data_IF_333381403960
#
_entry.id   IF_333381403960
#
_cell.length_a   1.000
_cell.length_b   1.000
_cell.length_c   1.000
_cell.angle_alpha   90.00
_cell.angle_beta   90.00
_cell.angle_gamma   90.00
#
_symmetry.space_group_name_H-M   'P 1'
#
loop_
_entity.id
_entity.type
_entity.pdbx_description
1 polymer ?
#
# COMPACT_ATOMS: atom_id res chain seq x y z
N UNK A 1 18.88 -7.84 -26.83
CA UNK A 1 17.17 -8.41 -26.25
C UNK A 1 17.33 -7.99 -24.71
N UNK A 2 17.11 -6.93 -24.22
CA UNK A 2 16.83 -6.75 -22.99
C UNK A 2 15.39 -7.41 -22.76
N UNK A 3 15.47 -7.64 -22.11
CA UNK A 3 13.85 -8.41 -21.48
C UNK A 3 13.62 -7.83 -20.00
N UNK A 4 12.48 -6.99 -20.34
CA UNK A 4 11.86 -5.69 -19.30
C UNK A 4 10.40 -6.34 -18.60
N UNK A 5 11.31 -6.90 -17.76
CA UNK A 5 9.98 -7.59 -16.81
C UNK A 5 9.43 -6.44 -16.52
N UNK A 6 7.62 -5.90 -16.42
CA UNK A 6 7.16 -5.29 -16.18
C UNK A 6 6.99 -5.10 -14.81
N UNK A 7 6.89 -4.56 -13.53
CA UNK A 7 7.09 -4.75 -12.31
C UNK A 7 5.83 -4.51 -12.18
N UNK A 8 4.59 -5.42 -11.66
CA UNK A 8 3.39 -5.25 -10.94
C UNK A 8 3.37 -4.44 -9.94
N UNK A 9 2.79 -3.05 -10.11
CA UNK A 9 2.51 -2.31 -8.64
C UNK A 9 1.30 -2.73 -8.14
N UNK A 10 1.22 -2.32 -6.95
CA UNK A 10 -0.40 -2.06 -6.37
C UNK A 10 -0.61 -0.85 -5.51
N UNK A 11 -1.69 -0.15 -5.83
CA UNK A 11 -2.27 0.92 -4.76
C UNK A 11 -2.92 0.68 -4.16
N UNK A 12 -2.66 1.01 -3.13
CA UNK A 12 -3.40 1.10 -1.99
C UNK A 12 -4.50 2.37 -1.59
N UNK A 13 -5.55 3.06 -1.76
CA UNK A 13 -6.20 3.87 -1.23
C UNK A 13 -6.94 3.80 -0.02
N UNK A 14 -7.17 4.79 1.15
CA UNK A 14 -7.68 4.44 2.01
C UNK A 14 -8.10 5.71 2.82
N UNK A 15 -9.13 5.56 3.17
CA UNK A 15 -9.17 6.79 4.46
C UNK A 15 -9.82 6.33 5.62
N UNK A 16 -9.32 7.00 6.57
CA UNK A 16 -8.92 6.25 7.95
C UNK A 16 -9.96 7.51 9.10
N UNK A 17 -11.02 6.76 10.28
CA UNK A 17 -10.98 8.17 10.95
C UNK A 17 -10.28 9.16 11.56
N UNK A 18 -10.51 10.53 11.54
CA UNK A 18 -9.81 11.02 12.27
C UNK A 18 -9.58 11.46 13.72
N UNK A 19 -9.38 9.55 14.33
CA UNK A 19 -8.94 9.59 16.06
C UNK A 19 -7.61 8.82 15.80
N UNK A 20 -7.79 8.28 17.75
CA UNK A 20 -6.81 7.14 17.61
C UNK A 20 -7.14 5.91 16.92
N UNK A 21 -7.95 5.92 16.57
CA UNK A 21 -7.81 4.67 14.97
C UNK A 21 -6.95 4.50 14.08
N UNK A 22 -6.62 5.90 13.81
CA UNK A 22 -5.75 6.18 13.18
C UNK A 22 -4.23 6.17 13.52
N UNK A 23 -4.34 6.46 14.55
CA UNK A 23 -2.84 5.90 14.95
C UNK A 23 -2.69 4.32 15.61
N UNK A 24 -3.60 3.61 15.57
CA UNK A 24 -2.96 2.02 15.55
C UNK A 24 -3.28 1.83 14.71
N UNK A 25 -3.38 2.48 13.20
CA UNK A 25 -3.05 1.52 11.80
C UNK A 25 -1.77 2.10 11.97
N UNK A 26 -1.39 3.42 11.77
CA UNK A 26 0.49 3.60 11.50
C UNK A 26 1.36 2.70 12.61
N UNK A 27 0.71 2.74 13.54
CA UNK A 27 1.30 1.29 14.29
C UNK A 27 1.75 0.26 13.94
N UNK A 28 0.56 -0.21 13.39
CA UNK A 28 0.70 -1.59 12.47
C UNK A 28 1.24 -1.72 11.28
N UNK A 29 1.29 -0.98 10.61
CA UNK A 29 1.96 -0.68 9.69
C UNK A 29 3.31 -0.41 9.67
N UNK A 30 4.24 0.30 10.59
CA UNK A 30 5.00 0.56 10.44
C UNK A 30 5.93 -0.99 11.46
N UNK A 31 5.25 -1.38 11.78
CA UNK A 31 5.29 -2.50 12.48
C UNK A 31 5.64 -3.87 11.73
N UNK A 32 5.21 -3.84 10.45
CA UNK A 32 5.14 -4.93 9.66
C UNK A 32 6.32 -4.78 8.03
N UNK A 33 6.46 -2.99 8.63
CA UNK A 33 7.80 -3.02 7.61
C UNK A 33 9.15 -3.42 8.10
N UNK A 34 9.05 -3.49 9.93
CA UNK A 34 10.17 -3.21 10.53
C UNK A 34 10.40 -4.92 10.07
N UNK A 35 9.87 -5.81 10.51
CA UNK A 35 9.58 -6.72 10.88
C UNK A 35 9.58 -7.51 9.44
N UNK A 36 9.59 -7.24 8.24
CA UNK A 36 9.74 -7.67 7.08
C UNK A 36 11.33 -7.23 6.17
N UNK A 37 11.99 -6.12 6.71
CA UNK A 37 13.20 -5.50 6.00
C UNK A 37 12.63 -4.67 5.61
N UNK A 38 11.72 -4.57 5.32
CA UNK A 38 11.37 -3.27 4.02
C UNK A 38 11.52 -1.71 4.52
N UNK A 39 12.68 -1.31 3.99
CA UNK A 39 13.23 0.03 3.49
C UNK A 39 12.00 0.82 2.70
N UNK A 40 10.96 1.66 3.58
CA UNK A 40 10.10 2.47 3.13
C UNK A 40 9.74 2.24 1.79
N UNK A 41 9.29 0.80 1.70
CA UNK A 41 8.61 0.74 0.05
C UNK A 41 7.65 0.81 -0.21
N UNK A 42 7.35 2.44 -0.40
CA UNK A 42 6.42 3.13 -1.37
C UNK A 42 6.13 4.30 -0.58
N UNK A 43 6.04 5.34 -1.10
CA UNK A 43 5.33 6.54 -1.34
C UNK A 43 4.14 6.68 -0.30
N UNK A 44 4.14 7.08 0.28
CA UNK A 44 2.77 7.01 1.62
C UNK A 44 2.62 8.77 1.24
N UNK A 45 1.81 9.19 0.54
CA UNK A 45 0.62 10.21 0.69
C UNK A 45 -0.30 9.82 1.96
N UNK A 46 -0.28 10.31 2.89
CA UNK A 46 -0.97 10.14 4.15
C UNK A 46 -2.31 8.97 4.00
N UNK A 47 -2.65 9.18 2.31
CA UNK A 47 -4.41 8.49 2.15
C UNK A 47 -4.18 7.26 1.02
N UNK A 48 -2.94 6.76 0.87
CA UNK A 48 -2.10 5.86 -0.24
C UNK A 48 -0.91 5.28 -0.10
N UNK A 49 -1.00 3.92 -0.35
CA UNK A 49 0.26 3.40 -0.86
C UNK A 49 0.55 2.55 -1.80
N UNK A 50 1.72 2.89 -2.92
CA UNK A 50 2.52 2.66 -3.71
C UNK A 50 3.42 1.47 -3.43
N UNK A 51 3.09 -0.13 -3.91
CA UNK A 51 4.42 -0.70 -3.93
C UNK A 51 4.31 -2.17 -4.50
N UNK A 52 5.26 -2.76 -4.49
CA UNK A 52 5.47 -3.88 -5.73
C UNK A 52 5.24 -5.06 -4.65
N UNK A 53 4.66 -5.54 -3.39
CA UNK A 53 4.46 -6.22 -2.81
C UNK A 53 3.13 -6.26 -2.61
N UNK A 54 2.26 -7.33 -3.46
CA UNK A 54 0.84 -7.54 -3.28
C UNK A 54 0.55 -7.36 -1.96
N UNK A 55 1.48 -8.65 -0.83
CA UNK A 55 1.24 -9.06 0.40
C UNK A 55 1.00 -7.83 1.03
N UNK A 56 1.65 -6.71 1.18
CA UNK A 56 2.37 -5.41 1.94
C UNK A 56 0.89 -5.02 1.41
N UNK A 57 0.55 -4.73 0.15
CA UNK A 57 -0.72 -3.99 -0.27
C UNK A 57 -2.04 -4.42 0.44
N UNK A 58 -2.28 -5.89 0.23
CA UNK A 58 -3.21 -6.57 1.02
C UNK A 58 -3.41 -6.33 3.00
N UNK A 59 -1.89 -5.86 3.21
CA UNK A 59 -1.67 -6.32 4.63
C UNK A 59 -2.37 -4.36 5.19
N UNK A 60 -2.01 -3.59 4.46
CA UNK A 60 -2.36 -1.96 4.27
C UNK A 60 -4.64 -1.73 4.45
N UNK A 61 -4.54 -2.68 3.32
CA UNK A 61 -6.34 -2.64 3.09
C UNK A 61 -7.22 -3.46 4.45
N UNK A 62 -6.50 -4.65 4.87
CA UNK A 62 -6.82 -5.28 5.74
C UNK A 62 -7.01 -4.07 7.43
N UNK A 63 -6.23 -3.66 7.53
CA UNK A 63 -5.47 -3.17 8.45
C UNK A 63 -6.28 -1.75 8.41
N UNK A 64 -6.42 -1.16 7.67
CA UNK A 64 -7.56 0.08 7.21
C UNK A 64 -8.70 -0.51 7.52
N UNK A 65 -9.16 -1.25 6.97
CA UNK A 65 -10.65 -1.60 7.38
C UNK A 65 -10.89 -2.35 8.67
N UNK A 66 -10.15 -2.67 9.47
CA UNK A 66 -10.41 -3.13 10.67
C UNK A 66 -10.08 -2.09 11.60
N UNK A 67 -9.68 -1.03 11.29
CA UNK A 67 -9.85 0.31 12.14
C UNK A 67 -11.28 0.85 11.30
N UNK A 68 -12.17 0.71 10.76
CA UNK A 68 -13.30 1.45 10.44
C UNK A 68 -13.09 2.19 9.30
N UNK A 69 -11.88 2.08 8.13
CA UNK A 69 -11.66 2.96 7.04
C UNK A 69 -12.18 2.13 6.27
N UNK A 70 -12.25 2.94 4.94
CA UNK A 70 -12.76 2.30 3.85
C UNK A 70 -11.15 2.28 2.92
N UNK A 71 -11.27 1.53 2.09
CA UNK A 71 -9.92 0.81 1.66
C UNK A 71 -10.11 0.35 0.07
N UNK A 72 -9.35 0.68 -1.13
CA UNK A 72 -9.54 -0.20 -2.27
C UNK A 72 -7.69 -1.01 -2.97
N UNK A 73 -7.86 -1.80 -3.09
CA UNK A 73 -6.98 -2.38 -4.03
C UNK A 73 -6.97 -2.31 -5.08
N UNK A 74 -6.09 -1.56 -5.84
CA UNK A 74 -5.67 -1.25 -7.36
C UNK A 74 -4.21 -2.20 -7.77
N UNK A 75 -4.30 -3.26 -9.15
CA UNK A 75 -3.42 -3.43 -10.26
C UNK A 75 -3.29 -2.51 -10.59
N UNK A 76 -1.92 -1.78 -10.31
CA UNK A 76 -1.73 -0.91 -11.42
C UNK A 76 -0.78 -1.39 -12.68
N UNK A 77 -1.47 -0.81 -13.85
CA UNK A 77 -0.80 -0.55 -15.09
C UNK A 77 -0.68 1.07 -15.13
N UNK A 78 0.66 0.76 -16.30
CA UNK A 78 1.03 2.30 -16.84
C UNK A 78 0.54 2.50 -18.13
N UNK A 79 -0.05 3.51 -18.39
CA UNK A 79 -1.38 4.24 -19.59
C UNK A 79 -0.06 4.68 -20.39
N UNK A 80 1.22 4.79 -20.28
CA UNK A 80 2.13 5.43 -21.08
C UNK A 80 2.97 4.09 -22.28
N UNK A 81 2.72 3.11 -21.57
CA UNK A 81 3.51 2.30 -22.01
C UNK A 81 2.46 1.44 -22.75
N UNK A 82 1.17 1.62 -23.36
CA UNK A 82 0.31 1.30 -24.73
C UNK A 82 1.32 2.49 -25.97
N UNK A 83 1.53 1.96 -27.04
CA UNK A 83 1.79 2.24 -28.41
C UNK A 83 0.67 2.77 -28.73
#
# INVERSE_FOLDING_TARGET
MIQVFAVTKYLVEYDLPADSRRLRFYRRIKRYLRDYGMKETGWSTRSVVVTESESFAWTVYREARKVGGTAHVYEARRLDDAP
#
